data_IF_189835751263
#
_entry.id   IF_189835751263
#
_cell.length_a   1.000
_cell.length_b   1.000
_cell.length_c   1.000
_cell.angle_alpha   90.00
_cell.angle_beta   90.00
_cell.angle_gamma   90.00
#
_symmetry.space_group_name_H-M   'P 1'
#
loop_
_entity.id
_entity.type
_entity.pdbx_description
1 polymer ?
#
# COMPACT_ATOMS: atom_id res chain seq x y z
N UNK A 1 -14.15 -20.14 17.37
CA UNK A 1 -13.99 -19.62 18.79
C UNK A 1 -12.26 -19.17 19.53
N UNK A 2 -11.42 -19.62 18.62
CA UNK A 2 -10.13 -19.00 19.08
C UNK A 2 -9.38 -17.85 18.72
N UNK A 3 -9.94 -17.23 17.48
CA UNK A 3 -9.91 -15.85 16.85
C UNK A 3 -10.24 -14.82 18.27
N UNK A 4 -11.38 -15.13 19.02
CA UNK A 4 -11.56 -13.91 19.70
C UNK A 4 -10.79 -14.06 20.87
N UNK A 5 -10.38 -15.24 21.14
CA UNK A 5 -9.15 -15.72 22.45
C UNK A 5 -7.83 -15.14 22.10
N UNK A 6 -7.48 -15.24 21.93
CA UNK A 6 -6.05 -14.79 21.45
C UNK A 6 -5.88 -13.54 20.37
N UNK A 7 -6.52 -12.76 20.10
CA UNK A 7 -6.72 -11.65 19.87
C UNK A 7 -5.90 -11.25 18.43
N UNK A 8 -6.19 -12.09 17.56
CA UNK A 8 -5.67 -11.97 16.22
C UNK A 8 -5.63 -10.62 15.52
N UNK A 9 -7.50 -10.37 15.57
CA UNK A 9 -7.49 -8.99 14.64
C UNK A 9 -8.28 -8.57 15.70
N UNK A 10 -8.66 -7.24 15.15
CA UNK A 10 -9.44 -6.42 16.04
C UNK A 10 -10.47 -5.53 14.72
N UNK A 11 -11.98 -4.89 15.48
CA UNK A 11 -12.39 -3.94 14.44
C UNK A 11 -11.21 -2.56 13.65
N UNK A 12 -10.76 -2.72 12.79
CA UNK A 12 -9.83 -1.26 12.08
C UNK A 12 -8.66 -2.02 11.61
N UNK A 13 -8.59 -3.55 11.73
CA UNK A 13 -7.73 -4.09 10.99
C UNK A 13 -7.39 -4.75 9.45
N UNK A 14 -6.71 -4.26 8.74
CA UNK A 14 -6.59 -4.57 7.53
C UNK A 14 -6.26 -6.27 7.59
N UNK A 15 -7.04 -6.75 7.07
CA UNK A 15 -6.66 -8.51 7.14
C UNK A 15 -6.91 -9.61 5.92
N UNK A 16 -6.62 -10.38 5.53
CA UNK A 16 -6.60 -11.18 4.49
C UNK A 16 -7.38 -12.64 4.35
N UNK A 17 -8.31 -12.96 4.41
CA UNK A 17 -9.01 -14.52 5.02
C UNK A 17 -8.98 -15.17 3.63
N UNK A 18 -8.74 -16.02 4.27
CA UNK A 18 -8.62 -17.77 3.34
C UNK A 18 -10.37 -18.53 3.53
N UNK A 19 -11.26 -19.09 2.52
CA UNK A 19 -12.20 -19.25 2.37
C UNK A 19 -12.29 -20.77 1.37
N UNK A 20 -12.86 -21.96 2.13
CA UNK A 20 -12.90 -22.98 1.09
C UNK A 20 -13.34 -22.38 -0.06
N UNK A 21 -12.62 -23.50 -1.58
CA UNK A 21 -13.12 -23.10 -2.60
C UNK A 21 -12.64 -21.27 -3.41
N UNK A 22 -12.10 -20.84 -3.05
CA UNK A 22 -11.78 -20.07 -3.68
C UNK A 22 -10.26 -20.04 -3.47
N UNK A 23 -9.13 -19.76 -4.75
CA UNK A 23 -7.79 -19.52 -5.30
C UNK A 23 -7.55 -18.34 -4.24
N UNK A 24 -8.59 -17.23 -4.23
CA UNK A 24 -7.50 -15.75 -4.09
C UNK A 24 -8.52 -15.47 -2.85
N UNK A 25 -7.99 -14.80 -1.91
CA UNK A 25 -8.24 -14.68 -0.08
C UNK A 25 -8.87 -13.52 -0.19
N UNK A 26 -9.79 -13.08 0.39
CA UNK A 26 -10.49 -12.17 0.48
C UNK A 26 -10.05 -10.67 1.77
N UNK A 27 -9.68 -9.26 1.00
CA UNK A 27 -8.83 -8.97 1.74
C UNK A 27 -9.54 -7.34 2.15
N UNK A 28 -9.25 -7.08 3.06
CA UNK A 28 -10.56 -5.64 3.56
C UNK A 28 -10.11 -4.83 4.98
N UNK A 29 -11.00 -4.12 5.42
CA UNK A 29 -10.54 -3.80 6.90
C UNK A 29 -11.93 -4.17 7.61
N UNK A 30 -11.70 -4.81 8.68
CA UNK A 30 -12.09 -5.46 9.40
C UNK A 30 -13.51 -4.10 10.24
N UNK A 31 -15.00 -4.49 10.01
CA UNK A 31 -16.28 -3.62 10.62
C UNK A 31 -16.90 -4.22 11.65
N UNK A 32 -17.00 -5.48 11.63
CA UNK A 32 -17.69 -5.76 12.15
C UNK A 32 -17.14 -7.56 12.67
N UNK A 33 -16.94 -7.52 14.19
CA UNK A 33 -16.39 -8.84 14.46
C UNK A 33 -17.25 -9.27 15.29
N UNK A 34 -18.35 -10.59 15.30
CA UNK A 34 -19.17 -11.16 16.24
C UNK A 34 -18.47 -12.68 16.40
N UNK A 35 -19.44 -13.54 17.49
CA UNK A 35 -19.30 -14.78 17.61
C UNK A 35 -18.92 -15.57 16.57
N UNK A 36 -20.34 -14.97 15.75
CA UNK A 36 -20.59 -16.09 14.30
C UNK A 36 -20.23 -15.30 12.67
N UNK A 37 -19.62 -14.16 12.59
CA UNK A 37 -19.28 -13.89 11.56
C UNK A 37 -18.52 -12.38 11.56
N UNK A 38 -17.77 -12.17 10.34
CA UNK A 38 -16.83 -11.39 10.34
C UNK A 38 -17.31 -10.52 9.35
N UNK A 39 -17.19 -9.44 9.50
CA UNK A 39 -17.79 -8.58 8.25
C UNK A 39 -16.63 -7.36 7.75
N UNK A 40 -16.10 -7.53 6.52
CA UNK A 40 -14.90 -6.40 5.92
C UNK A 40 -15.21 -5.33 4.68
N UNK A 41 -14.54 -4.83 5.03
CA UNK A 41 -14.87 -3.45 3.79
C UNK A 41 -14.03 -3.42 2.74
N UNK A 42 -13.73 -3.98 1.66
CA UNK A 42 -13.12 -4.20 0.54
C UNK A 42 -12.35 -2.63 0.28
N UNK A 43 -11.40 -2.90 -0.59
CA UNK A 43 -11.02 -1.53 -1.37
C UNK A 43 -11.74 -0.54 -2.31
N UNK A 44 -12.83 -1.93 -2.87
CA UNK A 44 -13.44 -1.25 -3.63
C UNK A 44 -14.98 -0.82 -3.09
N UNK A 45 -15.04 -0.59 -1.51
CA UNK A 45 -16.47 -0.46 -0.65
C UNK A 45 -17.24 -1.31 -0.64
N UNK A 46 -17.13 -2.69 -0.69
CA UNK A 46 -18.07 -3.58 -1.01
C UNK A 46 -17.69 -4.22 0.72
N UNK A 47 -19.20 -4.66 1.16
CA UNK A 47 -18.86 -5.17 2.28
C UNK A 47 -18.96 -6.72 2.26
N UNK A 48 -18.18 -7.82 3.09
CA UNK A 48 -18.33 -8.33 2.46
C UNK A 48 -18.64 -9.30 4.35
N UNK A 49 -19.25 -10.54 4.06
CA UNK A 49 -19.57 -10.96 5.32
C UNK A 49 -19.44 -12.48 5.34
N UNK A 50 -18.24 -12.73 6.42
CA UNK A 50 -18.07 -14.15 6.29
C UNK A 50 -17.93 -14.93 7.51
N UNK A 51 -18.77 -16.16 7.65
CA UNK A 51 -19.44 -16.89 8.81
C UNK A 51 -18.10 -17.28 8.96
N UNK A 52 -17.31 -17.02 10.23
CA UNK A 52 -16.28 -17.54 11.40
C UNK A 52 -15.58 -19.16 11.12
N UNK A 53 -16.96 -19.80 10.98
CA UNK A 53 -16.77 -21.38 10.66
C UNK A 53 -16.28 -21.70 9.62
N UNK A 54 -16.02 -20.83 8.19
CA UNK A 54 -15.69 -21.30 6.96
C UNK A 54 -14.66 -20.59 7.08
N UNK A 55 -13.20 -19.47 8.44
CA UNK A 55 -12.37 -19.06 7.91
C UNK A 55 -11.27 -20.46 7.76
N UNK A 56 -10.37 -20.32 7.28
CA UNK A 56 -9.34 -21.34 7.13
C UNK A 56 -8.13 -20.67 7.79
N UNK A 57 -8.05 -19.62 6.98
CA UNK A 57 -6.28 -18.65 7.38
C UNK A 57 -6.69 -17.51 7.57
N UNK A 58 -6.39 -16.96 8.15
CA UNK A 58 -6.39 -15.54 8.83
C UNK A 58 -5.03 -14.35 8.83
N UNK A 59 -4.41 -13.84 7.92
CA UNK A 59 -3.15 -13.07 7.34
C UNK A 59 -3.76 -11.75 8.64
N UNK A 60 -3.41 -10.99 9.29
CA UNK A 60 -3.29 -9.73 9.96
C UNK A 60 -1.91 -9.31 8.94
N UNK A 61 -2.44 -7.92 8.48
CA UNK A 61 -1.64 -7.24 7.71
C UNK A 61 -1.45 -5.86 8.27
N UNK A 62 -2.27 -5.56 9.61
CA UNK A 62 -2.43 -4.38 10.15
C UNK A 62 -1.72 -4.78 11.68
N UNK A 63 -1.94 -5.82 12.42
CA UNK A 63 -1.30 -5.54 13.67
C UNK A 63 -0.04 -4.81 14.20
N UNK A 64 -0.18 -4.15 15.13
CA UNK A 64 0.82 -3.27 15.56
C UNK A 64 1.46 -2.33 14.54
N UNK A 65 1.20 -2.74 13.35
CA UNK A 65 1.71 -1.17 12.68
C UNK A 65 1.47 -2.02 10.84
N UNK A 66 1.04 -0.91 10.11
CA UNK A 66 1.02 -1.41 8.73
C UNK A 66 2.22 -1.16 8.01
N UNK A 67 1.99 -0.94 6.18
CA UNK A 67 3.27 -0.90 5.16
C UNK A 67 2.34 -0.26 4.25
N UNK A 68 2.82 0.87 3.89
CA UNK A 68 2.54 1.22 2.72
C UNK A 68 3.34 0.74 1.75
N UNK A 69 2.85 0.69 0.23
CA UNK A 69 4.31 0.45 -0.59
C UNK A 69 3.68 0.66 -1.80
N UNK A 70 4.23 1.51 -1.99
CA UNK A 70 4.22 3.14 -3.64
C UNK A 70 4.96 1.99 -4.68
N UNK A 71 4.43 1.63 -5.67
CA UNK A 71 5.26 1.90 -6.76
C UNK A 71 4.95 2.62 -8.13
N UNK A 72 6.64 3.72 -8.25
CA UNK A 72 6.07 5.38 -8.94
C UNK A 72 6.54 4.62 -10.84
N UNK A 73 5.86 4.63 -11.48
CA UNK A 73 6.22 4.45 -13.11
C UNK A 73 7.43 5.14 -13.29
N UNK A 74 8.61 4.94 -13.81
CA UNK A 74 9.32 5.86 -15.03
C UNK A 74 9.96 5.46 -16.21
N UNK A 75 9.66 6.14 -16.66
CA UNK A 75 10.68 5.43 -18.09
C UNK A 75 11.92 5.72 -18.12
N UNK A 76 12.18 4.22 -18.46
CA UNK A 76 13.60 3.63 -18.94
C UNK A 76 14.64 4.90 -19.46
N UNK A 77 14.38 5.54 -20.20
CA UNK A 77 14.88 6.54 -21.11
C UNK A 77 15.58 7.71 -19.96
N UNK A 78 14.84 7.47 -18.59
CA UNK A 78 15.76 8.65 -17.81
C UNK A 78 16.74 8.32 -17.15
N UNK A 79 17.18 9.04 -16.26
CA UNK A 79 18.72 8.58 -15.13
C UNK A 79 17.97 8.48 -14.18
N UNK A 80 17.64 7.12 -13.83
CA UNK A 80 17.33 6.31 -12.65
C UNK A 80 18.01 6.60 -11.14
N UNK A 81 19.13 6.73 -11.18
CA UNK A 81 20.26 7.76 -10.28
C UNK A 81 19.70 8.85 -9.79
N UNK A 82 19.72 9.75 -10.99
CA UNK A 82 18.56 11.39 -10.53
C UNK A 82 17.18 11.19 -9.83
N UNK A 83 16.52 10.41 -10.85
CA UNK A 83 15.25 9.98 -9.79
C UNK A 83 15.58 9.51 -8.71
N UNK A 84 15.94 8.57 -8.34
CA UNK A 84 15.62 8.04 -6.94
C UNK A 84 16.65 9.22 -5.89
N UNK A 85 17.24 9.58 -6.38
CA UNK A 85 17.74 10.71 -5.37
C UNK A 85 16.72 11.90 -5.10
N UNK A 86 16.06 12.84 -6.08
CA UNK A 86 14.64 13.48 -6.46
C UNK A 86 13.61 12.61 -5.10
N UNK A 87 13.39 11.51 -5.16
CA UNK A 87 12.21 10.53 -4.57
C UNK A 87 12.63 10.64 -2.76
N UNK A 88 14.19 10.38 -2.76
CA UNK A 88 15.01 10.25 -1.72
C UNK A 88 14.79 12.14 -0.78
N UNK A 89 14.85 13.02 -1.77
CA UNK A 89 14.87 14.50 -1.04
C UNK A 89 13.30 14.58 -0.91
N UNK A 90 12.36 13.68 -1.48
CA UNK A 90 10.83 14.05 -1.44
C UNK A 90 10.37 13.46 -0.25
N UNK A 91 11.10 12.25 0.22
CA UNK A 91 10.57 11.03 1.08
C UNK A 91 11.13 12.17 2.72
N UNK A 92 12.08 12.70 2.81
CA UNK A 92 12.79 13.64 3.72
C UNK A 92 11.72 14.02 3.65
N UNK A 93 11.59 15.21 3.04
CA UNK A 93 10.50 16.32 2.90
C UNK A 93 9.10 16.07 3.92
N UNK A 94 8.81 14.56 3.40
CA UNK A 94 7.19 14.07 4.03
C UNK A 94 7.78 13.58 5.61
N UNK A 95 8.95 13.51 5.66
CA UNK A 95 9.12 13.10 7.23
C UNK A 95 9.37 14.22 8.30
N UNK A 96 9.97 15.05 7.91
CA UNK A 96 10.31 16.43 8.46
C UNK A 96 8.57 17.04 8.45
N UNK A 97 7.45 17.01 7.67
CA UNK A 97 6.50 17.41 7.65
C UNK A 97 5.79 17.69 9.08
N UNK A 98 5.46 18.03 9.71
CA UNK A 98 4.42 18.48 10.73
C UNK A 98 2.77 17.74 10.58
N UNK A 99 2.51 17.96 9.53
CA UNK A 99 1.33 17.28 9.37
C UNK A 99 1.26 15.77 9.23
N UNK A 100 2.42 15.04 8.96
CA UNK A 100 2.89 13.85 8.51
C UNK A 100 3.50 13.21 9.90
N UNK A 101 3.98 13.89 10.73
CA UNK A 101 5.08 13.92 11.79
C UNK A 101 4.31 13.02 12.89
N UNK A 102 4.72 11.47 13.18
CA UNK A 102 4.11 10.66 13.50
C UNK A 102 3.06 9.71 13.18
N UNK A 103 3.01 9.85 11.74
CA UNK A 103 2.19 8.53 10.85
C UNK A 103 2.83 8.02 10.49
N UNK A 104 4.01 8.07 9.67
CA UNK A 104 5.13 6.90 9.86
C UNK A 104 5.69 6.63 11.32
N UNK A 105 6.04 4.79 11.29
CA UNK A 105 6.57 4.66 12.34
C UNK A 105 7.89 4.54 11.72
N UNK A 106 8.66 5.01 11.38
CA UNK A 106 9.91 5.32 11.20
C UNK A 106 10.30 6.30 10.02
N UNK A 107 11.11 6.55 9.32
CA UNK A 107 11.79 7.04 8.31
C UNK A 107 11.16 6.35 6.88
N UNK A 108 10.56 7.11 5.90
CA UNK A 108 10.33 6.31 4.27
C UNK A 108 11.36 5.69 3.78
N UNK A 109 11.68 5.21 3.19
CA UNK A 109 12.57 4.56 2.18
C UNK A 109 12.52 4.47 1.02
N UNK A 110 12.97 4.64 -0.25
CA UNK A 110 13.00 4.38 -1.30
C UNK A 110 14.00 2.95 -1.60
N UNK A 111 13.59 2.04 -1.17
CA UNK A 111 13.51 0.66 -1.80
C UNK A 111 14.58 0.34 -3.17
N UNK A 112 14.47 0.97 -4.00
CA UNK A 112 15.21 1.03 -5.40
C UNK A 112 13.98 0.39 -6.41
N UNK A 113 14.83 0.00 -7.72
CA UNK A 113 14.22 -0.46 -8.48
C UNK A 113 13.54 -2.25 -8.87
N UNK A 114 11.90 -1.88 -8.38
CA UNK A 114 11.29 -3.68 -8.26
C UNK A 114 10.98 -4.25 -9.65
N UNK A 115 10.76 -3.62 -10.67
CA UNK A 115 10.86 -4.27 -11.87
C UNK A 115 11.23 -3.25 -12.90
N UNK A 116 11.64 -3.71 -13.99
CA UNK A 116 11.73 -3.40 -15.16
C UNK A 116 11.25 -3.99 -16.68
N UNK A 117 10.09 -3.18 -16.59
CA UNK A 117 8.95 -3.71 -18.12
C UNK A 117 9.77 -2.87 -19.29
N UNK A 118 8.88 -3.21 -20.39
CA UNK A 118 9.07 -2.22 -21.82
C UNK A 118 8.80 -0.89 -21.39
N UNK A 119 9.49 -0.25 -21.84
CA UNK A 119 9.36 1.24 -22.14
C UNK A 119 9.00 1.82 -19.93
N UNK A 120 9.52 0.66 -19.69
CA UNK A 120 9.95 2.05 -17.86
C UNK A 120 10.57 0.95 -16.64
N UNK A 121 10.45 1.08 -15.76
CA UNK A 121 10.92 0.78 -14.68
C UNK A 121 9.84 1.24 -13.42
N UNK A 122 9.72 0.38 -12.30
CA UNK A 122 9.18 1.12 -11.26
C UNK A 122 10.02 0.98 -9.61
N UNK A 123 10.02 2.15 -9.69
CA UNK A 123 10.57 2.48 -8.22
C UNK A 123 9.99 1.96 -6.87
N UNK A 124 10.27 1.67 -6.10
CA UNK A 124 9.49 1.01 -4.94
C UNK A 124 10.02 1.94 -4.10
N UNK A 125 8.66 2.65 -3.40
CA UNK A 125 8.62 2.90 -1.76
C UNK A 125 7.90 2.57 -0.68
N UNK A 126 8.68 2.53 0.39
CA UNK A 126 8.15 1.65 1.36
C UNK A 126 7.56 2.58 2.47
N UNK A 127 7.00 2.99 3.19
CA UNK A 127 6.41 3.40 4.79
C UNK A 127 6.27 2.79 5.50
N UNK A 128 6.13 2.58 6.42
CA UNK A 128 5.88 2.10 7.94
C UNK A 128 5.03 2.91 8.86
N UNK A 129 3.84 2.70 8.94
CA UNK A 129 2.36 3.64 8.77
C UNK A 129 1.53 3.18 10.56
N UNK A 130 0.91 3.87 11.09
CA UNK A 130 -0.43 3.25 12.23
C UNK A 130 -1.03 2.49 11.13
N UNK A 131 -1.50 1.28 11.96
CA UNK A 131 -2.24 0.66 11.51
C UNK A 131 -3.80 1.87 10.69
N UNK A 132 -4.21 1.50 9.75
CA UNK A 132 -5.49 2.53 9.09
C UNK A 132 -5.10 3.51 8.32
N UNK A 133 -3.35 3.78 8.49
CA UNK A 133 -3.48 4.93 7.83
C UNK A 133 -2.21 4.67 6.57
N UNK A 134 -2.10 3.54 6.32
CA UNK A 134 -1.33 3.14 5.06
C UNK A 134 -1.72 3.86 3.76
N UNK A 135 -3.40 3.60 3.69
CA UNK A 135 -3.88 4.22 2.75
C UNK A 135 -3.48 5.82 2.55
N UNK A 136 -3.76 6.53 3.61
CA UNK A 136 -3.59 7.99 3.67
C UNK A 136 -2.10 8.32 3.25
N UNK A 137 -1.41 7.66 3.84
CA UNK A 137 0.46 8.10 3.49
C UNK A 137 0.34 7.68 2.44
N UNK A 138 0.47 6.53 1.59
CA UNK A 138 0.56 5.86 0.00
C UNK A 138 -0.10 7.06 -0.37
N UNK A 139 -1.56 7.57 -0.75
CA UNK A 139 -1.36 8.86 -1.35
C UNK A 139 -1.34 9.90 -1.60
N UNK A 140 -0.67 10.90 -0.54
CA UNK A 140 0.58 11.71 -0.04
C UNK A 140 1.78 11.83 -0.89
N UNK A 141 2.21 10.27 -0.59
CA UNK A 141 3.71 9.60 -1.05
C UNK A 141 3.52 10.15 -2.83
N UNK A 142 2.41 9.19 -3.62
CA UNK A 142 1.95 9.23 -4.71
C UNK A 142 1.97 10.59 -5.28
N UNK A 143 1.11 12.25 -4.29
CA UNK A 143 1.20 12.87 -5.06
C UNK A 143 2.37 13.93 -4.62
N UNK A 144 3.52 13.72 -3.56
CA UNK A 144 4.43 14.61 -3.78
C UNK A 144 5.65 14.21 -4.56
N UNK A 145 5.47 12.67 -5.18
CA UNK A 145 6.70 12.06 -5.94
C UNK A 145 5.91 12.31 -7.54
N UNK A 146 4.36 12.42 -7.74
CA UNK A 146 4.19 13.05 -8.90
C UNK A 146 4.71 14.42 -9.25
N UNK A 147 4.80 15.25 -7.88
CA UNK A 147 4.81 16.84 -8.17
C UNK A 147 6.32 17.29 -8.44
N UNK A 148 6.84 16.19 -7.83
CA UNK A 148 8.45 16.53 -7.76
C UNK A 148 9.39 15.77 -9.19
N UNK A 149 8.41 15.13 -9.65
CA UNK A 149 8.99 14.17 -10.93
C UNK A 149 8.68 15.10 -11.93
N UNK A 150 7.59 15.65 -12.09
CA UNK A 150 7.18 17.10 -13.18
C UNK A 150 7.67 18.16 -12.41
N UNK A 151 8.14 18.66 -11.82
CA UNK A 151 8.82 19.55 -11.28
C UNK A 151 10.42 19.70 -12.01
N UNK A 152 10.77 18.20 -12.01
CA UNK A 152 11.96 17.84 -12.26
C UNK A 152 12.30 17.88 -13.84
N UNK A 153 11.21 17.65 -14.64
CA UNK A 153 11.22 17.74 -16.17
C UNK A 153 10.82 16.04 -16.18
N UNK A 154 10.78 15.13 -15.46
CA UNK A 154 10.76 13.81 -15.31
C UNK A 154 9.70 12.89 -16.48
N UNK A 155 9.97 12.06 -16.91
CA UNK A 155 9.11 12.01 -17.96
C UNK A 155 8.43 10.40 -17.39
N UNK A 156 6.83 10.54 -17.59
CA UNK A 156 6.21 9.20 -17.23
C UNK A 156 6.12 8.65 -18.17
N UNK A 157 5.41 7.36 -18.31
CA UNK A 157 5.31 6.30 -19.52
C UNK A 157 3.81 7.22 -18.99
N UNK A 158 3.55 7.44 -20.90
CA UNK A 158 2.25 7.71 -21.34
C UNK A 158 1.16 6.33 -20.85
N UNK A 159 0.56 6.11 -20.65
CA UNK A 159 -0.60 4.99 -20.84
C UNK A 159 -1.90 5.77 -21.38
N UNK A 160 -1.20 5.24 -23.03
CA UNK A 160 -1.60 4.85 -24.71
C UNK A 160 -0.79 5.56 -25.44
N UNK A 161 0.38 5.68 -26.03
CA UNK A 161 1.01 5.78 -26.98
C UNK A 161 0.61 4.20 -27.29
N UNK A 162 -0.32 3.92 -28.71
CA UNK A 162 0.23 2.92 -29.54
C UNK A 162 1.81 2.68 -29.94
N UNK A 163 1.83 1.42 -29.81
CA UNK A 163 3.40 0.94 -30.22
C UNK A 163 3.71 1.43 -31.70
N UNK A 164 4.45 2.22 -32.91
CA UNK A 164 4.69 2.99 -33.81
C UNK A 164 4.42 1.35 -34.32
N UNK A 165 3.87 1.77 -35.47
CA UNK A 165 3.67 0.58 -36.46
C UNK A 165 4.79 0.35 -37.77
#
# INVERSE_FOLDING_TARGET
FFLFTEHQFAFGDVIKLSVPGQQVGITGTVEELTLRVTKLRTAQGELVVVPNSALRQVTNLSKDWSRAVIDIPVSVTEDLVQVTALLREMVDDLAADPRWSGLPLGDPVVAGVETIDVGYVQLRLIARTLPGRQFEVAREIRLRAATALRSAGVSSPSIGDPAPS
#
